data_IF_919004562119
#
_entry.id   IF_919004562119
#
_cell.length_a   1.000
_cell.length_b   1.000
_cell.length_c   1.000
_cell.angle_alpha   90.00
_cell.angle_beta   90.00
_cell.angle_gamma   90.00
#
_symmetry.space_group_name_H-M   'P 1'
#
loop_
_entity.id
_entity.type
_entity.pdbx_description
1 polymer ?
#
# COMPACT_ATOMS: atom_id res chain seq x y z
N UNK A 1 18.26 -6.81 25.04
CA UNK A 1 17.91 -8.58 24.86
C UNK A 1 17.08 -7.56 23.22
N UNK A 2 18.78 -8.44 22.56
CA UNK A 2 18.27 -8.52 20.74
C UNK A 2 17.57 -9.48 20.59
N UNK A 3 16.26 -8.91 19.72
CA UNK A 3 15.34 -9.55 19.53
C UNK A 3 16.07 -10.80 18.22
N UNK A 4 16.65 -11.29 18.53
CA UNK A 4 16.76 -12.83 17.26
C UNK A 4 15.33 -12.59 16.10
N UNK A 5 15.98 -12.20 14.90
CA UNK A 5 14.88 -12.49 14.05
C UNK A 5 15.61 -13.89 13.22
N UNK A 6 14.59 -15.23 13.22
CA UNK A 6 15.66 -16.21 12.57
C UNK A 6 15.49 -16.01 10.93
N UNK A 7 17.04 -16.04 10.61
CA UNK A 7 17.29 -15.75 9.15
C UNK A 7 17.28 -17.22 8.17
N UNK A 8 16.25 -18.40 9.02
CA UNK A 8 16.30 -19.47 8.62
C UNK A 8 15.92 -19.81 7.42
N UNK A 9 14.91 -18.83 7.05
CA UNK A 9 13.92 -19.13 5.66
C UNK A 9 14.83 -18.67 4.27
N UNK A 10 15.38 -19.70 3.96
CA UNK A 10 15.36 -19.40 2.56
C UNK A 10 14.69 -18.72 1.95
N UNK A 11 15.35 -17.39 1.60
CA UNK A 11 13.91 -16.47 0.63
C UNK A 11 14.32 -17.16 -0.84
N UNK A 12 13.24 -18.19 -1.02
CA UNK A 12 13.18 -18.94 -2.30
C UNK A 12 12.50 -17.48 -3.55
N UNK A 13 13.02 -17.73 -4.36
CA UNK A 13 12.46 -16.96 -5.52
C UNK A 13 10.75 -17.52 -5.66
N UNK A 14 10.51 -16.53 -6.56
CA UNK A 14 8.97 -16.39 -5.81
C UNK A 14 8.41 -17.57 -7.23
N UNK A 15 9.32 -18.38 -7.89
CA UNK A 15 9.46 -19.39 -9.10
C UNK A 15 9.44 -20.48 -7.72
N UNK A 16 10.72 -20.88 -7.00
CA UNK A 16 11.54 -21.77 -6.35
C UNK A 16 9.81 -22.09 -5.45
N UNK A 17 9.47 -20.64 -4.85
CA UNK A 17 8.19 -20.99 -3.84
C UNK A 17 6.42 -21.28 -4.53
N UNK A 18 6.87 -21.91 -5.84
CA UNK A 18 5.98 -22.26 -6.43
C UNK A 18 5.58 -23.43 -6.31
N UNK A 19 7.00 -23.97 -6.21
CA UNK A 19 6.95 -25.75 -6.48
C UNK A 19 6.42 -26.20 -5.20
N UNK A 20 6.61 -25.74 -3.93
CA UNK A 20 6.35 -26.09 -3.05
C UNK A 20 4.95 -26.14 -2.46
N UNK A 21 4.31 -25.72 -3.20
CA UNK A 21 2.70 -26.06 -3.75
C UNK A 21 2.31 -27.84 -3.54
N UNK A 22 1.63 -28.10 -2.17
CA UNK A 22 1.24 -29.08 -1.93
C UNK A 22 -0.30 -29.54 -2.24
N UNK A 23 -1.50 -28.13 -2.91
CA UNK A 23 -2.27 -28.14 -3.42
C UNK A 23 -3.31 -28.94 -2.15
N UNK A 24 -3.49 -28.58 -1.14
CA UNK A 24 -4.16 -28.30 0.04
C UNK A 24 -5.17 -27.63 0.61
N UNK A 25 -5.51 -26.93 -0.15
CA UNK A 25 -6.34 -26.02 -0.13
C UNK A 25 -6.87 -24.98 0.95
N UNK A 26 -5.89 -24.87 1.97
CA UNK A 26 -5.75 -24.36 2.90
C UNK A 26 -6.30 -22.59 2.82
N UNK A 27 -4.92 -22.29 1.92
CA UNK A 27 -4.90 -20.46 1.15
C UNK A 27 -6.80 -20.36 0.92
N UNK A 28 -7.09 -20.94 -0.27
CA UNK A 28 -8.50 -20.89 -0.37
C UNK A 28 -9.41 -21.04 0.58
N UNK A 29 -9.42 -21.71 1.59
CA UNK A 29 -10.71 -22.04 2.39
C UNK A 29 -10.44 -20.36 3.43
N UNK A 30 -9.07 -20.12 3.89
CA UNK A 30 -9.17 -18.88 4.58
C UNK A 30 -9.34 -17.83 3.60
N UNK A 31 -9.66 -17.44 2.25
CA UNK A 31 -9.58 -16.53 1.68
C UNK A 31 -11.06 -15.67 1.61
N UNK A 32 -10.88 -13.83 2.28
CA UNK A 32 -12.39 -14.00 2.72
C UNK A 32 -12.68 -13.59 1.10
N UNK A 33 -12.38 -13.12 0.24
CA UNK A 33 -13.36 -13.25 -1.10
C UNK A 33 -13.75 -14.17 -2.04
N UNK A 34 -13.22 -15.41 -2.00
CA UNK A 34 -14.17 -16.72 -2.23
C UNK A 34 -14.81 -16.90 -1.71
N UNK A 35 -14.66 -16.94 -0.04
CA UNK A 35 -16.39 -16.77 0.26
C UNK A 35 -17.97 -16.20 0.30
N UNK A 36 -17.34 -15.05 -0.54
CA UNK A 36 -18.46 -13.92 -0.85
C UNK A 36 -19.03 -13.76 -1.99
N UNK A 37 -18.02 -14.19 -3.24
CA UNK A 37 -17.65 -14.30 -4.96
C UNK A 37 -17.80 -15.29 -5.59
N UNK A 38 -18.42 -16.02 -6.37
CA UNK A 38 -17.83 -17.37 -7.29
C UNK A 38 -17.35 -16.51 -8.05
N UNK A 39 -17.38 -15.82 -8.45
CA UNK A 39 -16.54 -14.63 -9.56
C UNK A 39 -14.83 -14.71 -9.29
N UNK A 40 -14.43 -15.36 -8.22
CA UNK A 40 -13.07 -15.60 -7.31
C UNK A 40 -12.81 -16.60 -7.05
N UNK A 41 -12.25 -17.85 -8.10
CA UNK A 41 -12.09 -19.45 -7.41
C UNK A 41 -10.95 -19.41 -6.56
N UNK A 42 -10.60 -18.41 -5.99
CA UNK A 42 -9.60 -18.01 -4.71
C UNK A 42 -8.37 -18.41 -5.25
N UNK A 43 -7.49 -17.72 -4.03
CA UNK A 43 -6.22 -17.31 -4.90
C UNK A 43 -5.07 -18.61 -5.05
N UNK A 44 -5.19 -19.77 -4.94
CA UNK A 44 -4.76 -21.06 -5.42
C UNK A 44 -5.22 -21.13 -6.91
N UNK A 45 -6.04 -21.20 -7.04
CA UNK A 45 -6.65 -21.36 -8.53
C UNK A 45 -5.46 -19.96 -9.68
N UNK A 46 -5.99 -18.67 -9.06
CA UNK A 46 -5.26 -17.50 -10.13
C UNK A 46 -3.46 -17.73 -9.90
N UNK A 47 -3.34 -18.44 -8.65
CA UNK A 47 -1.71 -17.82 -8.42
C UNK A 47 -0.69 -19.46 -9.12
N UNK A 48 -0.93 -20.25 -7.86
CA UNK A 48 0.02 -21.55 -8.00
C UNK A 48 -0.39 -22.52 -8.60
N UNK A 49 -1.63 -22.52 -9.16
CA UNK A 49 -2.51 -23.77 -9.77
C UNK A 49 -2.60 -23.23 -11.31
N UNK A 50 -2.71 -22.05 -11.51
CA UNK A 50 -2.80 -21.67 -13.15
C UNK A 50 -1.15 -21.63 -13.25
N UNK A 51 -0.05 -21.71 -13.02
CA UNK A 51 1.28 -21.56 -13.51
C UNK A 51 1.83 -22.65 -13.53
N UNK A 52 1.56 -23.77 -13.05
CA UNK A 52 1.44 -25.45 -12.99
C UNK A 52 0.83 -26.05 -13.88
N UNK A 53 -0.72 -26.20 -13.67
CA UNK A 53 -1.41 -26.90 -14.70
C UNK A 53 -3.09 -25.91 -14.72
N UNK A 54 -3.27 -26.45 -16.37
CA UNK A 54 -4.80 -25.80 -16.81
C UNK A 54 -4.78 -26.78 -17.29
N UNK A 55 -6.67 -26.68 -17.88
CA UNK A 55 -7.16 -27.26 -18.96
C UNK A 55 -6.56 -26.27 -20.28
N UNK A 56 -6.14 -26.97 -21.61
CA UNK A 56 -5.84 -26.82 -22.66
C UNK A 56 -6.41 -25.71 -22.76
N UNK A 57 -7.85 -25.26 -22.58
CA UNK A 57 -9.05 -24.28 -22.69
C UNK A 57 -8.64 -22.94 -22.15
N UNK A 58 -7.83 -23.15 -21.00
CA UNK A 58 -8.36 -21.91 -19.78
C UNK A 58 -6.98 -21.13 -20.26
N UNK A 59 -7.59 -19.62 -20.18
CA UNK A 59 -6.09 -18.53 -20.38
C UNK A 59 -5.21 -17.94 -18.87
N UNK A 60 -4.28 -18.15 -19.58
CA UNK A 60 -3.12 -18.14 -18.32
C UNK A 60 -2.69 -16.70 -18.65
N UNK A 61 -2.54 -16.00 -17.45
CA UNK A 61 -3.04 -15.67 -16.40
C UNK A 61 -4.57 -15.43 -16.12
N UNK A 62 -5.63 -15.65 -15.74
CA UNK A 62 -6.81 -15.82 -15.52
C UNK A 62 -7.42 -14.82 -15.40
N UNK A 63 -8.88 -13.75 -15.68
CA UNK A 63 -8.62 -12.34 -15.19
C UNK A 63 -9.83 -12.43 -14.10
N UNK A 64 -9.65 -13.52 -13.38
CA UNK A 64 -10.45 -13.60 -11.64
C UNK A 64 -9.60 -12.98 -11.06
N UNK A 65 -8.24 -13.03 -11.40
CA UNK A 65 -7.51 -12.17 -10.29
C UNK A 65 -7.35 -10.96 -10.04
N UNK A 66 -8.36 -10.55 -10.70
CA UNK A 66 -8.53 -8.89 -10.84
C UNK A 66 -9.54 -8.87 -9.25
N UNK A 67 -10.05 -9.76 -9.02
CA UNK A 67 -10.81 -9.81 -7.29
C UNK A 67 -9.87 -9.82 -6.16
N UNK A 68 -8.83 -10.42 -6.80
CA UNK A 68 -7.57 -10.89 -5.52
C UNK A 68 -7.73 -9.55 -5.01
N UNK A 69 -8.14 -9.38 -3.49
CA UNK A 69 -7.63 -7.91 -2.37
C UNK A 69 -6.57 -7.94 -2.48
N UNK A 70 -5.43 -8.61 -2.83
CA UNK A 70 -4.35 -8.50 -2.49
C UNK A 70 -3.65 -8.66 -0.63
N UNK A 71 -4.36 -8.94 0.45
CA UNK A 71 -4.73 -8.91 1.52
C UNK A 71 -3.63 -9.76 1.96
N UNK A 72 -2.79 -10.79 1.36
CA UNK A 72 -2.26 -11.78 1.81
C UNK A 72 -2.27 -12.84 2.98
N UNK A 73 -3.40 -12.82 3.31
CA UNK A 73 -4.23 -14.13 4.25
C UNK A 73 -3.68 -15.38 3.53
N UNK A 74 -3.32 -15.78 2.57
CA UNK A 74 -2.76 -16.58 1.89
C UNK A 74 -1.56 -17.53 2.05
N UNK A 75 -0.93 -15.90 2.50
CA UNK A 75 0.44 -16.28 2.38
C UNK A 75 0.74 -16.63 4.08
N UNK A 76 -0.41 -16.20 5.13
CA UNK A 76 0.15 -16.42 6.19
C UNK A 76 -0.12 -17.68 6.57
N UNK A 77 -1.08 -18.42 6.00
CA UNK A 77 -1.27 -19.53 6.53
C UNK A 77 -0.74 -21.21 5.76
N UNK A 78 -0.39 -20.90 4.96
CA UNK A 78 0.65 -21.72 4.07
C UNK A 78 1.29 -22.79 4.87
N UNK A 79 0.96 -23.62 5.02
CA UNK A 79 2.16 -24.76 5.79
C UNK A 79 3.53 -24.75 4.97
N UNK A 80 4.06 -24.64 3.95
CA UNK A 80 5.14 -25.05 3.03
C UNK A 80 5.34 -23.71 2.30
N UNK A 81 4.84 -22.35 2.84
CA UNK A 81 5.43 -20.99 2.52
C UNK A 81 5.37 -20.34 0.99
N UNK A 82 4.63 -21.37 0.59
CA UNK A 82 4.51 -20.64 -1.07
C UNK A 82 4.07 -18.80 -0.85
N UNK A 83 4.65 -18.10 -1.65
CA UNK A 83 4.69 -16.63 -1.91
C UNK A 83 3.10 -16.52 -2.66
N UNK A 84 2.01 -17.02 -2.48
CA UNK A 84 0.71 -16.49 -3.27
C UNK A 84 0.12 -15.75 -3.47
N UNK A 85 0.48 -14.57 -2.45
CA UNK A 85 -0.11 -12.85 -2.72
C UNK A 85 0.88 -12.40 -4.13
N UNK A 86 2.12 -12.55 -4.09
CA UNK A 86 3.20 -11.87 -5.50
C UNK A 86 2.59 -12.69 -6.48
N UNK A 87 2.50 -14.11 -6.40
CA UNK A 87 2.30 -14.82 -7.55
C UNK A 87 0.95 -14.56 -8.49
N UNK A 88 -0.21 -14.06 -7.27
CA UNK A 88 -1.20 -13.15 -8.00
C UNK A 88 -0.86 -11.70 -8.75
N UNK A 89 -0.07 -11.00 -8.11
CA UNK A 89 0.27 -10.01 -8.41
C UNK A 89 0.50 -10.00 -9.17
N UNK A 90 2.25 -10.59 -9.58
CA UNK A 90 2.26 -11.21 -11.13
C UNK A 90 1.33 -11.39 -12.30
N UNK A 91 0.93 -12.45 -11.84
CA UNK A 91 -0.27 -12.53 -12.54
C UNK A 91 -1.41 -11.50 -13.15
N UNK A 92 -1.72 -10.72 -12.51
CA UNK A 92 -2.32 -9.29 -12.52
C UNK A 92 -1.35 -8.17 -13.14
N UNK A 93 -0.47 -8.25 -13.01
CA UNK A 93 0.78 -7.48 -13.76
C UNK A 93 1.09 -7.82 -15.37
N UNK A 94 0.82 -9.37 -15.84
CA UNK A 94 1.15 -9.43 -16.62
C UNK A 94 -0.02 -9.58 -18.10
N UNK A 95 -1.25 -9.30 -17.28
CA UNK A 95 -2.99 -9.02 -17.90
C UNK A 95 -2.49 -7.30 -17.96
N UNK A 96 -2.19 -6.69 -17.07
CA UNK A 96 -1.60 -5.59 -17.31
C UNK A 96 -0.78 -5.25 -18.53
N UNK A 97 0.11 -5.83 -18.59
CA UNK A 97 0.93 -5.38 -19.62
C UNK A 97 0.45 -5.92 -20.97
N UNK A 98 0.08 -6.92 -21.32
CA UNK A 98 -0.54 -7.29 -22.37
C UNK A 98 -2.18 -6.92 -23.13
N UNK A 99 -3.03 -6.07 -22.19
CA UNK A 99 -3.93 -5.80 -22.20
C UNK A 99 -4.32 -4.34 -22.04
N UNK A 100 -3.10 -3.70 -21.06
CA UNK A 100 -3.68 -2.26 -20.95
C UNK A 100 -3.93 -2.07 -19.50
N UNK A 101 -3.41 -1.23 -19.16
CA UNK A 101 -4.21 -0.46 -17.38
C UNK A 101 -5.69 -0.13 -17.45
N UNK A 102 -6.98 -0.29 -17.31
CA UNK A 102 -7.55 0.18 -17.57
C UNK A 102 -8.62 1.85 -17.07
N UNK A 103 -8.88 2.68 -17.46
CA UNK A 103 -8.57 3.90 -17.16
C UNK A 103 -9.29 3.99 -15.77
N UNK A 104 -9.84 3.00 -15.15
CA UNK A 104 -10.77 2.78 -13.35
C UNK A 104 -9.39 2.85 -12.80
N UNK A 105 -8.53 1.85 -12.98
CA UNK A 105 -7.58 1.47 -12.04
C UNK A 105 -6.35 2.39 -12.16
N UNK A 106 -6.25 2.87 -13.47
CA UNK A 106 -5.10 4.34 -13.83
C UNK A 106 -5.62 5.23 -12.56
N UNK A 107 -6.83 5.71 -12.25
CA UNK A 107 -7.11 7.08 -11.70
C UNK A 107 -7.06 6.45 -10.34
N UNK A 108 -7.73 5.39 -9.72
CA UNK A 108 -7.73 5.22 -8.21
C UNK A 108 -6.32 4.50 -7.60
N UNK A 109 -5.51 4.22 -8.36
CA UNK A 109 -4.44 3.67 -8.40
C UNK A 109 -2.88 5.19 -7.91
N UNK A 110 -3.42 5.96 -8.50
CA UNK A 110 -2.27 7.50 -8.41
C UNK A 110 -2.88 8.15 -6.98
N UNK A 111 -3.24 7.69 -6.33
CA UNK A 111 -3.74 8.34 -4.89
C UNK A 111 -3.11 9.46 -4.38
N UNK A 112 -1.78 9.56 -4.52
CA UNK A 112 -0.89 10.49 -4.27
C UNK A 112 -1.08 11.86 -5.38
N UNK A 113 -1.52 11.90 -6.20
CA UNK A 113 -1.68 12.63 -7.70
C UNK A 113 -3.20 13.19 -7.20
N UNK A 114 -4.13 12.11 -6.67
CA UNK A 114 -5.96 12.56 -6.57
C UNK A 114 -5.56 13.17 -5.45
N UNK A 115 -4.74 12.64 -3.98
CA UNK A 115 -4.81 13.54 -2.57
C UNK A 115 -4.35 14.70 -2.95
N UNK A 116 -2.93 15.26 -3.59
CA UNK A 116 -2.50 16.74 -4.20
C UNK A 116 -3.54 17.63 -4.78
N UNK A 117 -4.24 17.38 -5.87
CA UNK A 117 -5.47 17.88 -6.43
C UNK A 117 -6.46 17.85 -5.49
N UNK A 118 -6.75 16.93 -4.47
CA UNK A 118 -8.29 17.05 -3.82
C UNK A 118 -7.93 18.35 -2.80
N UNK A 119 -6.91 17.73 -2.41
CA UNK A 119 -6.65 18.23 -0.63
C UNK A 119 -6.82 20.24 -0.83
N UNK A 120 -6.39 20.83 -1.80
CA UNK A 120 -6.56 22.15 -1.69
C UNK A 120 -8.10 22.50 -2.22
N UNK A 121 -8.88 22.01 -2.54
CA UNK A 121 -10.29 21.89 -2.74
C UNK A 121 -11.42 20.86 -1.38
N UNK A 122 -10.80 20.46 -0.90
CA UNK A 122 -10.85 19.39 0.02
C UNK A 122 -12.46 19.87 0.22
N UNK A 123 -13.35 20.58 1.33
CA UNK A 123 -14.31 20.83 1.20
C UNK A 123 -15.71 20.43 -0.01
N UNK A 124 -15.37 20.93 -1.13
CA UNK A 124 -15.56 20.75 -2.54
C UNK A 124 -16.01 19.25 -2.52
N UNK A 125 -14.37 18.80 -3.04
CA UNK A 125 -14.23 17.19 -3.60
C UNK A 125 -15.29 16.18 -2.24
N UNK A 126 -14.94 16.45 -0.92
CA UNK A 126 -15.51 15.71 -0.12
C UNK A 126 -17.22 15.80 -0.34
N UNK A 127 -18.09 17.33 -0.49
CA UNK A 127 -19.33 16.78 -0.96
C UNK A 127 -19.50 16.57 -2.56
N UNK A 128 -18.76 16.40 -3.11
CA UNK A 128 -18.83 15.97 -5.07
C UNK A 128 -19.22 14.53 -4.00
N UNK A 129 -18.13 13.66 -4.14
CA UNK A 129 -17.87 12.11 -2.93
C UNK A 129 -18.92 11.99 -2.51
N UNK A 130 -19.66 12.72 -1.92
CA UNK A 130 -20.88 12.03 -0.65
C UNK A 130 -21.89 12.61 -1.53
N UNK A 131 -21.96 13.00 -2.46
CA UNK A 131 -23.51 13.11 -3.18
C UNK A 131 -23.69 12.14 -4.42
N UNK A 132 -25.20 11.66 -3.73
CA UNK A 132 -25.61 10.26 -4.47
C UNK A 132 -25.61 10.26 -6.37
N UNK A 133 -26.30 11.63 -6.71
CA UNK A 133 -25.95 11.65 -8.45
C UNK A 133 -25.21 11.45 -9.16
N UNK A 134 -23.83 12.07 -8.49
CA UNK A 134 -22.63 12.40 -8.93
C UNK A 134 -21.72 10.76 -8.71
N UNK A 135 -22.05 10.35 -7.49
CA UNK A 135 -21.60 8.77 -7.46
C UNK A 135 -22.32 8.24 -8.49
N UNK A 136 -23.83 7.84 -8.95
CA UNK A 136 -23.92 7.29 -9.71
C UNK A 136 -23.87 7.67 -11.31
N UNK A 137 -23.45 8.87 -11.57
CA UNK A 137 -22.81 9.70 -12.98
C UNK A 137 -21.08 8.81 -12.56
N UNK A 138 -20.61 8.86 -11.60
CA UNK A 138 -19.01 8.38 -11.70
C UNK A 138 -19.20 7.03 -11.68
N UNK A 139 -19.81 6.29 -11.12
CA UNK A 139 -20.24 4.07 -11.54
C UNK A 139 -20.69 4.29 -13.07
N UNK A 140 -21.26 5.26 -14.10
CA UNK A 140 -21.63 5.00 -14.89
C UNK A 140 -20.86 5.16 -16.05
N UNK A 141 -19.95 5.82 -15.97
CA UNK A 141 -18.48 6.64 -16.46
C UNK A 141 -17.27 5.70 -16.16
N UNK A 142 -16.77 6.22 -15.00
CA UNK A 142 -15.36 5.52 -14.86
C UNK A 142 -16.10 4.31 -14.09
N UNK A 143 -17.07 3.37 -13.71
CA UNK A 143 -16.77 2.35 -13.05
C UNK A 143 -16.45 1.97 -11.62
N UNK A 144 -16.66 3.12 -10.66
CA UNK A 144 -16.50 3.00 -9.77
C UNK A 144 -17.74 2.68 -8.87
N UNK A 145 -17.94 2.01 -8.17
CA UNK A 145 -19.41 1.27 -7.56
C UNK A 145 -20.01 2.46 -6.52
N UNK A 146 -20.82 3.03 -6.59
CA UNK A 146 -21.39 4.04 -5.59
C UNK A 146 -22.03 3.65 -3.95
N UNK A 147 -22.07 2.84 -3.95
CA UNK A 147 -21.52 2.28 -2.56
C UNK A 147 -20.35 1.73 -2.18
N UNK A 148 -19.11 1.97 -2.80
CA UNK A 148 -17.78 1.84 -2.56
C UNK A 148 -17.07 2.40 -1.48
N UNK A 149 -16.96 2.57 -0.52
CA UNK A 149 -16.19 3.67 0.39
C UNK A 149 -15.07 4.39 -0.39
N UNK A 150 -14.98 5.93 -0.73
CA UNK A 150 -14.05 6.58 -1.27
C UNK A 150 -13.42 7.59 0.66
N UNK A 151 -12.09 7.38 0.09
CA UNK A 151 -11.16 8.34 1.38
C UNK A 151 -12.01 9.68 1.39
N UNK A 152 -11.67 10.52 1.98
CA UNK A 152 -12.17 11.85 2.11
C UNK A 152 -10.97 12.61 2.80
N UNK A 153 -10.28 13.80 1.64
CA UNK A 153 -9.56 14.30 1.53
C UNK A 153 -9.32 15.14 2.64
N UNK A 154 -8.28 15.57 3.42
CA UNK A 154 -8.26 16.48 4.26
C UNK A 154 -7.58 17.75 4.25
N UNK A 155 -8.69 18.64 4.62
CA UNK A 155 -8.27 20.44 4.18
C UNK A 155 -6.76 20.72 4.82
N UNK A 156 -6.01 20.20 5.17
CA UNK A 156 -4.84 20.21 5.12
C UNK A 156 -3.80 18.93 4.90
N UNK A 157 -2.60 19.03 4.66
CA UNK A 157 -1.64 18.17 4.27
C UNK A 157 -0.50 17.79 5.73
N UNK A 158 -0.94 16.82 5.84
CA UNK A 158 0.37 15.96 7.03
C UNK A 158 1.39 16.92 7.19
N UNK A 159 2.47 16.90 6.28
CA UNK A 159 3.46 17.96 5.99
C UNK A 159 3.42 19.39 6.30
N UNK A 160 2.38 19.68 6.21
CA UNK A 160 1.90 20.92 6.28
C UNK A 160 1.43 21.66 7.82
N UNK A 161 1.04 20.40 8.33
CA UNK A 161 0.57 20.43 10.00
C UNK A 161 2.04 20.22 10.85
N UNK A 162 2.93 19.41 10.15
CA UNK A 162 4.01 19.16 10.86
C UNK A 162 4.99 20.22 11.33
N UNK A 163 4.83 21.31 9.98
CA UNK A 163 5.58 22.08 9.79
C UNK A 163 5.68 23.53 10.95
N UNK A 164 4.18 23.22 10.98
CA UNK A 164 3.16 24.36 12.09
C UNK A 164 3.86 23.94 13.41
N UNK A 165 3.60 22.49 13.85
CA UNK A 165 3.87 21.56 14.82
C UNK A 165 5.25 21.49 15.32
N UNK A 166 5.92 21.65 14.40
CA UNK A 166 7.67 22.08 14.30
C UNK A 166 7.87 23.47 15.14
N UNK A 167 7.46 24.21 14.64
CA UNK A 167 7.22 25.90 14.78
C UNK A 167 6.85 26.33 16.18
N UNK A 168 5.88 25.39 16.48
CA UNK A 168 5.40 25.74 17.93
C UNK A 168 6.28 25.10 19.02
N UNK A 169 6.87 24.10 19.01
CA UNK A 169 8.32 23.00 19.78
C UNK A 169 8.86 24.21 19.91
N UNK A 170 9.69 24.87 18.74
CA UNK A 170 10.92 26.12 18.91
C UNK A 170 10.24 27.41 19.65
N UNK A 171 8.51 27.39 19.69
CA UNK A 171 8.68 28.64 20.63
C UNK A 171 8.16 28.52 21.49
N UNK A 172 7.41 27.26 22.25
CA UNK A 172 7.16 27.16 23.88
C UNK A 172 8.78 26.67 24.81
N UNK A 173 9.60 27.39 24.41
CA UNK A 173 11.00 27.50 25.00
C UNK A 173 11.31 25.84 25.86
N UNK A 174 10.90 24.76 24.79
CA UNK A 174 11.43 23.36 25.68
C UNK A 174 13.18 23.43 25.73
N UNK A 175 13.30 23.72 26.60
CA UNK A 175 14.67 24.47 26.84
C UNK A 175 15.49 23.10 25.41
N UNK A 176 16.87 23.84 25.33
CA UNK A 176 17.86 22.58 24.91
C UNK A 176 18.57 21.58 25.89
N UNK A 177 18.15 21.71 26.74
CA UNK A 177 18.41 21.31 28.57
C UNK A 177 18.34 20.09 28.36
N UNK A 178 17.80 19.07 27.38
CA UNK A 178 17.87 18.16 27.54
C UNK A 178 18.67 17.73 26.49
N UNK A 179 19.99 17.81 26.21
CA UNK A 179 20.70 17.96 25.15
C UNK A 179 21.70 16.46 25.17
N UNK A 180 20.64 15.92 25.70
CA UNK A 180 21.15 14.13 25.99
C UNK A 180 20.73 13.75 24.38
N UNK A 181 21.08 13.55 22.87
CA UNK A 181 21.11 13.19 21.56
C UNK A 181 19.50 12.79 21.81
N UNK A 182 18.53 13.59 21.17
CA UNK A 182 17.82 12.62 20.97
C UNK A 182 17.79 12.14 19.31
N UNK A 183 17.42 10.69 19.50
CA UNK A 183 17.41 9.95 18.88
C UNK A 183 16.45 10.26 17.55
N UNK A 184 17.32 10.62 16.39
CA UNK A 184 16.60 10.80 15.19
C UNK A 184 16.02 9.38 14.71
N UNK A 185 14.66 9.98 14.24
CA UNK A 185 13.89 8.86 13.58
C UNK A 185 13.69 9.53 11.86
N UNK A 186 13.36 9.39 10.97
CA UNK A 186 12.86 9.43 10.00
C UNK A 186 11.61 8.55 9.70
N UNK A 187 10.44 9.27 9.67
CA UNK A 187 8.76 8.99 9.49
C UNK A 187 8.65 8.99 8.24
N UNK A 188 8.30 7.72 7.53
CA UNK A 188 7.78 7.37 6.09
C UNK A 188 6.36 7.53 6.48
N UNK A 189 5.62 8.76 6.07
CA UNK A 189 3.91 8.87 5.84
C UNK A 189 3.59 8.25 5.09
N UNK A 190 4.13 8.06 4.12
CA UNK A 190 3.24 7.64 2.85
C UNK A 190 2.34 8.60 2.32
N UNK A 191 1.19 8.34 1.11
CA UNK A 191 0.45 9.03 0.57
C UNK A 191 -1.27 9.50 1.25
N UNK A 192 -1.26 8.86 2.09
CA UNK A 192 -2.80 7.77 2.51
C UNK A 192 -2.32 9.07 4.12
N UNK A 193 -1.40 9.05 4.59
CA UNK A 193 -1.28 9.89 5.98
C UNK A 193 -1.24 10.99 5.56
N UNK A 194 -0.67 12.16 4.65
CA UNK A 194 -0.75 12.97 4.35
C UNK A 194 -1.98 13.61 3.57
N UNK A 195 -2.79 13.20 2.21
CA UNK A 195 -3.76 13.77 2.03
C UNK A 195 -5.00 13.11 2.68
N UNK A 196 -5.45 12.44 3.37
CA UNK A 196 -6.52 11.57 3.56
C UNK A 196 -6.48 11.29 5.21
N UNK A 197 -5.59 10.77 5.79
CA UNK A 197 -5.41 10.19 7.11
C UNK A 197 -4.31 10.86 8.02
N UNK A 198 -5.08 12.04 8.44
CA UNK A 198 -4.11 13.19 8.78
C UNK A 198 -3.73 12.44 10.63
N UNK A 199 -4.26 12.27 11.21
CA UNK A 199 -4.65 12.20 12.66
C UNK A 199 -3.94 10.61 12.95
N UNK A 200 -3.69 9.76 11.96
CA UNK A 200 -2.44 8.94 11.90
C UNK A 200 -1.15 8.97 12.03
N UNK A 201 -1.15 10.30 11.26
CA UNK A 201 0.30 10.69 11.43
C UNK A 201 0.79 11.53 12.37
N UNK A 202 -0.32 12.51 12.93
CA UNK A 202 -0.23 13.24 14.24
C UNK A 202 0.04 12.04 15.17
N UNK A 203 -0.29 11.09 15.50
CA UNK A 203 -0.45 10.15 16.62
C UNK A 203 0.47 9.19 16.46
N UNK A 204 1.31 9.09 15.30
CA UNK A 204 3.04 8.76 15.32
C UNK A 204 3.78 9.57 15.12
N UNK A 205 3.70 10.79 15.23
CA UNK A 205 4.46 11.45 15.91
C UNK A 205 4.33 11.53 17.12
N UNK A 206 3.03 11.98 17.93
CA UNK A 206 2.72 12.19 19.41
C UNK A 206 3.65 10.87 20.14
N UNK A 207 3.38 9.63 19.22
CA UNK A 207 3.84 8.38 19.92
C UNK A 207 5.97 8.52 20.08
N UNK A 208 5.98 8.84 18.52
CA UNK A 208 7.81 8.67 18.60
C UNK A 208 8.68 9.82 19.30
N UNK A 209 7.44 11.01 19.55
CA UNK A 209 8.41 12.74 20.60
C UNK A 209 7.85 11.90 22.14
N UNK A 210 6.85 11.14 22.41
CA UNK A 210 6.69 10.70 23.21
C UNK A 210 7.80 10.18 24.16
N UNK A 211 8.20 8.86 23.21
CA UNK A 211 9.16 8.09 23.37
C UNK A 211 10.68 8.60 23.17
N UNK A 212 10.72 10.13 23.22
CA UNK A 212 12.40 10.73 23.20
C UNK A 212 12.75 11.27 21.84
N UNK A 213 11.83 10.06 20.65
CA UNK A 213 12.90 10.62 19.05
C UNK A 213 12.47 12.20 18.62
N UNK A 214 13.38 12.28 17.78
CA UNK A 214 13.10 13.20 16.92
C UNK A 214 12.68 13.20 15.93
N UNK A 215 11.65 13.22 15.39
CA UNK A 215 11.12 13.13 13.71
C UNK A 215 11.27 13.77 12.70
N UNK A 216 11.84 13.17 11.77
CA UNK A 216 12.06 13.77 10.71
C UNK A 216 11.48 13.50 10.01
N UNK A 217 10.79 14.55 8.92
CA UNK A 217 9.84 14.22 7.98
C UNK A 217 11.06 14.43 6.35
N UNK A 218 11.48 13.18 5.74
CA UNK A 218 12.37 13.41 4.58
C UNK A 218 11.27 13.79 3.34
N UNK A 219 11.64 14.17 2.06
CA UNK A 219 11.01 14.46 0.92
C UNK A 219 10.63 12.90 0.54
N UNK A 220 9.44 12.35 0.46
CA UNK A 220 8.90 10.99 0.08
C UNK A 220 8.00 11.02 -1.18
N UNK A 221 7.32 9.94 -1.77
CA UNK A 221 6.47 9.25 -3.32
C UNK A 221 5.60 8.99 -2.07
N UNK A 222 4.56 8.48 -2.65
CA UNK A 222 3.78 7.25 -2.25
C UNK A 222 4.35 6.08 -2.18
N UNK A 223 3.55 4.88 -1.26
CA UNK A 223 4.61 3.76 -1.41
C UNK A 223 4.29 2.61 -2.72
N UNK A 224 3.83 2.87 -3.44
CA UNK A 224 3.50 2.05 -4.48
C UNK A 224 2.46 0.87 -4.62
N UNK A 225 2.16 0.98 -3.43
CA UNK A 225 1.18 -0.34 -3.10
C UNK A 225 0.08 0.22 -4.04
N UNK A 226 -1.05 0.95 -4.37
CA UNK A 226 -1.94 0.91 -5.17
C UNK A 226 -1.78 0.92 -6.29
N UNK A 227 -0.47 0.84 -6.70
CA UNK A 227 0.17 0.54 -8.24
C UNK A 227 0.20 -0.82 -8.56
N UNK A 228 0.77 -1.47 -7.42
CA UNK A 228 0.95 -2.78 -7.40
C UNK A 228 0.14 -3.70 -7.50
N UNK A 229 -1.22 -3.42 -6.43
CA UNK A 229 -2.48 -3.41 -6.61
C UNK A 229 -3.52 -3.76 -7.54
N UNK A 230 -2.91 -2.99 -8.80
CA UNK A 230 -3.87 -2.67 -9.49
C UNK A 230 -2.50 -3.24 -11.27
N UNK A 231 -1.50 -4.05 -10.93
CA UNK A 231 -0.77 -4.21 -12.15
C UNK A 231 0.08 -3.35 -12.65
N UNK A 232 -0.08 -1.95 -12.02
CA UNK A 232 1.18 -0.70 -12.70
C UNK A 232 2.51 -1.30 -11.64
N UNK A 233 3.26 -2.11 -12.36
CA UNK A 233 4.62 -2.32 -11.52
C UNK A 233 5.87 -1.58 -11.75
N UNK A 234 5.41 -0.71 -12.95
CA UNK A 234 6.56 -0.04 -13.70
C UNK A 234 6.52 1.73 -13.19
N UNK A 235 5.48 2.21 -13.10
CA UNK A 235 5.04 3.52 -11.98
C UNK A 235 5.52 2.89 -10.47
N UNK A 236 5.24 1.81 -10.09
CA UNK A 236 4.99 1.46 -8.70
C UNK A 236 6.81 1.51 -8.74
N UNK A 237 7.75 0.80 -9.92
CA UNK A 237 8.96 0.92 -9.50
C UNK A 237 9.70 2.12 -9.71
N UNK A 238 9.25 2.94 -10.53
CA UNK A 238 9.88 4.69 -10.26
C UNK A 238 9.41 5.28 -9.19
N UNK A 239 8.21 4.97 -8.51
CA UNK A 239 7.95 5.06 -7.13
C UNK A 239 9.20 5.14 -6.14
N UNK A 240 9.03 3.33 -6.02
CA UNK A 240 10.27 2.85 -5.22
C UNK A 240 11.87 3.44 -5.43
N UNK A 241 12.09 3.31 -6.70
CA UNK A 241 13.77 4.48 -6.93
C UNK A 241 13.39 5.68 -6.28
N UNK A 242 12.56 6.12 -6.45
CA UNK A 242 12.19 7.86 -5.78
C UNK A 242 12.44 7.58 -4.59
N UNK A 243 11.93 6.55 -4.08
CA UNK A 243 11.55 6.77 -2.41
C UNK A 243 13.03 6.04 -1.55
N UNK A 244 13.55 5.17 -2.59
CA UNK A 244 15.18 4.77 -2.09
C UNK A 244 16.11 6.36 -2.27
N UNK A 245 16.10 6.62 -3.21
CA UNK A 245 17.08 8.17 -3.24
C UNK A 245 16.89 8.95 -2.48
N UNK A 246 15.89 9.21 -2.12
CA UNK A 246 15.54 10.05 -1.17
C UNK A 246 15.42 9.88 0.19
N UNK A 247 15.64 8.59 0.48
CA UNK A 247 16.05 7.79 2.02
C UNK A 247 16.86 7.55 2.32
N UNK A 248 17.85 6.74 1.10
CA UNK A 248 18.81 6.57 1.59
C UNK A 248 19.85 7.04 2.39
N UNK A 249 20.02 8.59 1.97
CA UNK A 249 21.01 9.33 3.00
C UNK A 249 20.53 9.08 4.17
N UNK A 250 19.61 8.86 4.49
CA UNK A 250 19.36 9.21 6.20
C UNK A 250 19.53 7.91 6.50
N UNK A 251 19.30 6.50 6.00
CA UNK A 251 20.12 5.00 6.36
C UNK A 251 20.90 5.12 6.54
N UNK A 252 22.24 5.71 5.26
CA UNK A 252 23.44 6.11 5.67
C UNK A 252 24.15 6.96 6.80
N UNK A 253 23.11 7.72 7.37
CA UNK A 253 23.49 8.66 8.40
C UNK A 253 23.46 7.85 9.89
N UNK A 254 22.83 6.14 9.74
CA UNK A 254 22.67 6.00 10.58
C UNK A 254 21.13 5.72 11.49
N UNK A 255 20.27 6.71 10.45
CA UNK A 255 19.16 6.99 11.59
C UNK A 255 17.76 6.09 10.85
N UNK A 256 17.29 5.61 11.63
CA UNK A 256 16.29 4.37 11.34
C UNK A 256 14.73 5.00 11.02
N UNK A 257 14.41 4.19 9.30
CA UNK A 257 13.19 4.59 8.87
C UNK A 257 11.94 3.89 9.68
N UNK A 258 10.88 4.61 9.87
CA UNK A 258 9.33 4.07 10.59
C UNK A 258 8.46 4.80 9.75
N UNK A 259 7.46 3.58 9.08
CA UNK A 259 6.33 3.66 8.61
C UNK A 259 5.16 3.14 9.04
#
# INVERSE_FOLDING_TARGET
>A
MSSYIPTDRVELSLEQSLDQCIKCNICTSACPVSRVTELFPGPKYVGPQAQRFRKQDQPSPDVSVDYCSGCRMCNMVCPTGVQIAELNARARAQIVASRGLPLRNRLIARSELLGKLGTPVAPIANWTLQNRPIRWAIERVVGIDRRAPLPRFAGTTFRGWFRKHRRGETRRGVLPGVAGQRRKVVYFHGCSTNYYELRVGQAAVDVLEHNGFKVILARQNCCGLPLISNGDFDAARSYHRGNVSKLYPFVAAGYPIVG
#
